data_IF_820715082021
#
_entry.id   IF_820715082021
#
_cell.length_a   1.000
_cell.length_b   1.000
_cell.length_c   1.000
_cell.angle_alpha   90.00
_cell.angle_beta   90.00
_cell.angle_gamma   90.00
#
_symmetry.space_group_name_H-M   'P 1'
#
loop_
_entity.id
_entity.type
_entity.pdbx_description
1 polymer ?
#
# COMPACT_ATOMS: atom_id res chain seq x y z
N UNK A 1 17.22 -12.47 5.29
CA UNK A 1 16.25 -12.71 5.06
C UNK A 1 15.44 -11.67 5.80
N UNK A 2 13.67 -10.87 5.35
CA UNK A 2 13.50 -9.75 5.97
C UNK A 2 12.37 -9.69 6.33
N UNK A 3 11.34 -9.40 7.54
CA UNK A 3 10.36 -8.89 7.96
C UNK A 3 9.38 -9.56 6.91
N UNK A 4 8.46 -10.31 7.23
CA UNK A 4 7.20 -10.88 6.14
C UNK A 4 5.99 -9.83 5.66
N UNK A 5 6.31 -9.04 6.72
CA UNK A 5 5.12 -7.93 6.71
C UNK A 5 5.26 -7.05 5.12
N UNK A 6 6.82 -6.98 4.78
CA UNK A 6 6.86 -6.45 3.52
C UNK A 6 6.65 -7.19 2.07
N UNK A 7 6.03 -8.38 2.29
CA UNK A 7 5.23 -9.16 1.34
C UNK A 7 4.09 -8.98 1.12
N UNK A 8 3.68 -8.09 1.76
CA UNK A 8 2.05 -8.05 2.03
C UNK A 8 2.10 -6.49 1.75
N UNK A 9 3.43 -5.59 1.73
CA UNK A 9 3.13 -3.98 1.44
C UNK A 9 2.45 -3.88 0.30
N UNK A 10 2.63 -4.34 -0.64
CA UNK A 10 2.17 -4.32 -2.36
C UNK A 10 0.55 -4.22 -2.20
N UNK A 11 -0.13 -5.43 -1.74
CA UNK A 11 -1.69 -5.48 -1.73
C UNK A 11 -2.53 -4.70 -0.41
N UNK A 12 -1.30 -4.72 0.66
CA UNK A 12 -2.10 -3.65 1.19
C UNK A 12 -1.79 -2.02 1.22
N UNK A 13 -0.41 -1.37 0.40
CA UNK A 13 -0.57 -0.14 -0.20
C UNK A 13 -1.88 -0.03 -1.05
N UNK A 14 -1.78 -0.89 -1.86
CA UNK A 14 -2.95 -0.76 -2.93
C UNK A 14 -4.06 -0.61 -2.00
N UNK A 15 -4.62 -1.13 -1.22
CA UNK A 15 -5.88 -0.91 -0.51
C UNK A 15 -5.97 0.24 0.04
N UNK A 16 -4.86 0.88 0.63
CA UNK A 16 -4.93 1.87 1.43
C UNK A 16 -4.75 2.94 0.55
N UNK A 17 -4.56 3.01 -0.68
CA UNK A 17 -4.72 3.74 -1.73
C UNK A 17 -5.99 4.16 -2.87
N UNK A 18 -6.61 3.23 -2.45
CA UNK A 18 -7.97 3.12 -2.85
C UNK A 18 -8.06 2.03 -4.29
N UNK A 19 -6.76 1.55 -4.64
CA UNK A 19 -6.65 1.13 -6.20
C UNK A 19 -7.08 -0.55 -5.85
N UNK A 20 -7.38 -0.68 -4.96
CA UNK A 20 -7.65 -2.22 -4.35
C UNK A 20 -9.04 -2.33 -3.94
N UNK A 21 -9.97 -2.61 -4.47
CA UNK A 21 -11.27 -3.39 -3.67
C UNK A 21 -11.28 -3.77 -2.74
N UNK A 22 -12.23 -3.25 -1.71
CA UNK A 22 -12.42 -4.06 0.02
C UNK A 22 -12.52 -5.31 0.13
N UNK A 23 -13.39 -5.69 -0.76
CA UNK A 23 -14.04 -7.20 -0.72
C UNK A 23 -12.65 -7.96 -1.22
N UNK A 24 -12.09 -7.17 -2.36
CA UNK A 24 -10.82 -8.38 -2.85
C UNK A 24 -9.48 -8.39 -1.81
N UNK A 25 -9.21 -7.26 -1.37
CA UNK A 25 -8.31 -7.49 0.06
C UNK A 25 -8.25 -7.88 1.33
N UNK A 26 -10.04 -8.10 1.59
CA UNK A 26 -10.76 -9.05 2.65
C UNK A 26 -10.50 -10.53 2.09
N UNK A 27 -10.85 -10.82 0.97
CA UNK A 27 -10.77 -12.28 0.60
C UNK A 27 -9.24 -12.54 0.45
N UNK A 28 -8.58 -11.57 0.09
CA UNK A 28 -7.12 -12.06 0.29
C UNK A 28 -6.20 -12.25 1.31
N UNK A 29 -6.78 -11.36 2.41
CA UNK A 29 -6.56 -11.43 3.72
C UNK A 29 -6.74 -12.43 4.66
N UNK A 30 -7.95 -12.92 4.13
CA UNK A 30 -8.33 -14.33 4.68
C UNK A 30 -8.12 -15.31 4.12
N UNK A 31 -8.07 -15.46 3.08
CA UNK A 31 -6.97 -16.81 2.40
C UNK A 31 -5.69 -16.89 3.06
N UNK A 32 -4.79 -15.90 2.93
CA UNK A 32 -3.40 -15.90 3.29
C UNK A 32 -3.44 -16.46 4.72
N UNK A 33 -4.78 -15.64 5.40
CA UNK A 33 -4.78 -16.19 7.17
C UNK A 33 -4.92 -17.74 7.39
N UNK A 34 -6.07 -18.46 6.57
CA UNK A 34 -6.41 -19.52 6.58
C UNK A 34 -5.33 -20.67 6.26
N UNK A 35 -3.96 -20.14 5.04
CA UNK A 35 -3.04 -20.91 4.91
C UNK A 35 -1.79 -20.47 5.58
N UNK A 36 -2.43 -20.25 6.88
CA UNK A 36 -0.98 -19.88 8.09
C UNK A 36 0.33 -18.99 7.62
N UNK A 37 -0.32 -17.83 6.94
CA UNK A 37 0.70 -16.89 6.40
C UNK A 37 0.99 -16.11 7.73
N UNK A 38 2.27 -15.99 7.90
CA UNK A 38 3.21 -15.74 9.16
C UNK A 38 3.10 -13.90 9.05
N UNK A 39 2.79 -12.96 7.90
CA UNK A 39 3.49 -11.61 8.12
C UNK A 39 1.88 -10.89 8.66
N UNK A 40 0.96 -11.70 9.24
CA UNK A 40 0.11 -10.72 9.88
C UNK A 40 0.03 -11.62 11.01
N UNK A 41 -1.09 -10.85 11.92
CA UNK A 41 -1.96 -11.62 12.86
C UNK A 41 -3.00 -12.38 12.19
N UNK A 42 -2.98 -13.86 13.07
CA UNK A 42 -4.01 -14.70 12.51
C UNK A 42 -5.51 -14.34 12.44
N UNK A 43 -5.49 -13.18 13.67
CA UNK A 43 -6.90 -12.70 14.20
C UNK A 43 -6.72 -11.27 13.93
N UNK A 44 -7.87 -9.60 14.07
CA UNK A 44 -7.75 -9.03 14.60
C UNK A 44 -7.09 -7.96 13.41
N UNK A 45 -6.76 -6.66 14.14
CA UNK A 45 -6.24 -5.70 13.21
C UNK A 45 -4.72 -5.76 12.51
N UNK A 46 -4.60 -6.24 10.78
CA UNK A 46 -3.15 -6.05 10.68
C UNK A 46 -2.67 -5.04 10.08
N UNK A 47 -3.24 -3.99 10.22
CA UNK A 47 -2.33 -2.54 10.16
C UNK A 47 -1.16 -2.18 11.28
N UNK A 48 -1.28 -2.69 12.49
CA UNK A 48 0.08 -1.88 13.19
C UNK A 48 1.54 -3.31 12.52
N UNK A 49 1.11 -3.93 11.71
CA UNK A 49 2.23 -5.02 11.51
C UNK A 49 2.63 -4.02 9.74
N UNK A 50 1.36 -3.56 8.95
CA UNK A 50 1.59 -3.37 7.60
C UNK A 50 1.48 -1.65 7.35
N UNK A 51 0.86 -1.05 8.45
CA UNK A 51 1.14 0.42 8.08
C UNK A 51 2.64 0.76 7.09
N UNK A 52 3.88 0.65 7.69
CA UNK A 52 4.89 1.38 7.32
C UNK A 52 5.18 0.44 5.98
N UNK A 53 5.64 -0.72 5.96
CA UNK A 53 5.59 -1.47 4.67
C UNK A 53 4.47 -0.48 3.47
N UNK A 54 3.04 -0.63 3.45
CA UNK A 54 2.13 -0.30 2.53
C UNK A 54 2.41 1.31 2.50
N UNK A 55 2.98 1.95 3.52
CA UNK A 55 3.24 3.54 3.07
C UNK A 55 4.60 3.50 2.45
N UNK A 56 5.31 2.87 2.77
CA UNK A 56 6.73 2.47 2.17
C UNK A 56 6.51 2.70 0.66
N UNK A 57 5.67 1.45 0.48
CA UNK A 57 5.72 1.16 -0.82
C UNK A 57 4.61 2.22 -1.87
N UNK A 58 3.71 2.79 -1.48
CA UNK A 58 2.63 4.10 -1.60
C UNK A 58 3.91 5.03 -2.86
N UNK A 59 4.86 5.61 -1.50
CA UNK A 59 5.32 6.44 -1.72
C UNK A 59 6.76 6.11 -2.62
N UNK A 60 7.07 5.16 -2.60
CA UNK A 60 8.37 4.83 -3.60
C UNK A 60 7.52 4.30 -5.18
N UNK A 61 6.12 3.73 -5.30
CA UNK A 61 5.22 3.88 -6.28
C UNK A 61 4.86 5.32 -7.02
N UNK A 62 4.85 6.40 -5.96
CA UNK A 62 4.46 7.50 -6.99
C UNK A 62 5.64 7.82 -7.00
N UNK A 63 6.80 7.72 -6.62
CA UNK A 63 7.92 8.54 -6.92
C UNK A 63 8.11 7.80 -8.40
N UNK A 64 8.40 6.23 -8.26
CA UNK A 64 8.55 6.08 -9.89
C UNK A 64 7.76 6.85 -10.73
N UNK A 65 6.33 6.10 -10.66
CA UNK A 65 5.07 6.93 -11.45
C UNK A 65 5.42 8.49 -11.98
N UNK A 66 5.78 9.37 -11.25
CA UNK A 66 5.84 10.56 -11.47
C UNK A 66 7.43 10.50 -12.41
N UNK A 67 8.40 9.99 -11.91
CA UNK A 67 9.56 9.62 -12.72
C UNK A 67 9.48 9.78 -13.87
N UNK A 68 8.60 8.45 -14.35
CA UNK A 68 8.46 7.81 -15.62
C UNK A 68 7.67 8.71 -16.59
N UNK A 69 6.24 9.65 -15.79
CA UNK A 69 5.47 10.24 -16.88
C UNK A 69 6.13 11.64 -16.90
N UNK A 70 7.06 12.07 -16.47
CA UNK A 70 8.06 12.98 -16.64
C UNK A 70 9.15 12.72 -17.83
N UNK A 71 9.86 11.81 -18.08
CA UNK A 71 10.73 11.34 -18.87
C UNK A 71 9.76 11.05 -19.95
N UNK A 72 8.45 10.42 -20.03
CA UNK A 72 7.46 10.07 -21.02
C UNK A 72 7.39 11.84 -21.89
N UNK A 73 7.51 12.67 -21.37
CA UNK A 73 6.51 14.30 -21.46
C UNK A 73 4.81 14.05 -21.19
N UNK A 74 4.00 13.16 -20.63
CA UNK A 74 2.93 13.06 -20.58
C UNK A 74 2.29 13.22 -19.32
N UNK A 75 0.74 13.61 -18.80
CA UNK A 75 0.26 13.48 -17.81
C UNK A 75 0.58 12.46 -16.88
N UNK A 76 0.32 12.49 -15.70
CA UNK A 76 0.12 11.31 -14.70
C UNK A 76 -0.86 10.73 -15.61
N UNK A 77 -1.34 9.06 -14.44
CA UNK A 77 -2.47 8.69 -15.38
C UNK A 77 -3.25 7.89 -13.80
N UNK A 78 -4.51 7.86 -14.01
CA UNK A 78 -5.33 7.65 -12.74
C UNK A 78 -5.03 6.55 -11.50
N UNK A 79 -3.85 5.77 -11.71
CA UNK A 79 -3.31 5.12 -11.16
C UNK A 79 -2.24 5.87 -10.49
N UNK A 80 -1.34 6.60 -11.26
CA UNK A 80 0.12 7.16 -10.48
C UNK A 80 -0.87 9.00 -9.61
N UNK A 81 -1.68 9.47 -10.30
CA UNK A 81 -2.62 10.64 -9.49
C UNK A 81 -3.53 9.49 -8.13
N UNK A 82 -3.63 8.43 -8.13
CA UNK A 82 -4.46 7.87 -6.79
C UNK A 82 -3.01 8.05 -6.17
N UNK A 83 -2.14 7.41 -6.42
CA UNK A 83 -0.79 6.76 -5.41
C UNK A 83 -0.45 8.55 -4.75
N UNK A 84 -0.38 9.42 -6.06
CA UNK A 84 0.52 10.96 -5.45
C UNK A 84 -0.71 11.60 -4.71
N UNK A 85 -2.24 11.22 -4.15
CA UNK A 85 -3.05 11.52 -3.38
C UNK A 85 -2.62 10.56 -2.26
N UNK A 86 -2.70 9.71 -2.21
CA UNK A 86 -2.07 8.57 -0.68
C UNK A 86 -1.05 9.54 -0.18
N UNK A 87 0.04 9.69 -1.04
CA UNK A 87 1.21 10.08 -0.41
C UNK A 87 0.80 11.87 0.51
N UNK A 88 0.02 12.15 -0.17
CA UNK A 88 -0.88 13.34 0.67
C UNK A 88 -2.03 13.45 1.62
N UNK A 89 -2.19 12.31 1.90
CA UNK A 89 -2.87 11.64 3.36
C UNK A 89 -1.94 11.77 4.28
N UNK A 90 -0.83 10.41 3.77
CA UNK A 90 0.15 10.23 5.12
C UNK A 90 0.60 11.45 5.52
N UNK A 91 0.97 12.11 4.77
CA UNK A 91 1.92 13.77 5.04
C UNK A 91 0.82 14.65 6.03
N UNK A 92 -0.41 14.18 5.78
CA UNK A 92 -1.41 14.87 7.22
C UNK A 92 -1.58 14.04 7.96
N UNK A 93 -1.72 12.79 7.89
CA UNK A 93 -1.72 11.74 9.48
C UNK A 93 -0.33 12.12 10.47
N UNK A 94 0.49 12.32 9.39
CA UNK A 94 1.85 12.29 9.99
C UNK A 94 2.39 13.90 10.67
N UNK A 95 2.16 14.52 10.63
CA UNK A 95 2.02 16.25 10.30
C UNK A 95 0.51 16.42 12.10
N UNK A 96 -0.12 15.39 12.34
CA UNK A 96 -0.71 15.73 13.67
C UNK A 96 -0.55 14.89 14.99
N UNK A 97 1.41 14.28 14.92
CA UNK A 97 1.44 14.51 16.10
C UNK A 97 3.16 15.28 16.63
#
# INVERSE_FOLDING_TARGET
MGDPAWDLARPAGWYAAGLLPPEVWQRFLSAYRASGGCAVPPHGDPWPVLDVPARALVIQAAALGVAAAAREGRPLDDVEEALVEACRRITRTSAAC
#
